data_IF_887224392536
#
_entry.id   IF_887224392536
#
_cell.length_a   1.000
_cell.length_b   1.000
_cell.length_c   1.000
_cell.angle_alpha   90.00
_cell.angle_beta   90.00
_cell.angle_gamma   90.00
#
_symmetry.space_group_name_H-M   'P 1'
#
loop_
_entity.id
_entity.type
_entity.pdbx_description
1 polymer ?
#
# COMPACT_ATOMS: atom_id res chain seq x y z
N UNK A 1 11.66 -10.57 0.60
CA UNK A 1 11.87 -9.59 0.00
C UNK A 1 11.06 -8.29 0.45
N UNK A 2 11.60 -7.10 0.35
CA UNK A 2 10.68 -5.88 1.07
C UNK A 2 10.44 -5.10 -0.13
N UNK A 3 8.87 -4.20 0.10
CA UNK A 3 8.47 -3.26 -0.68
C UNK A 3 8.32 -1.86 0.02
N UNK A 4 8.41 -0.63 -0.28
CA UNK A 4 7.83 0.40 -0.19
C UNK A 4 6.98 1.01 -0.90
N UNK A 5 5.98 1.73 -0.43
CA UNK A 5 4.64 2.25 -0.92
C UNK A 5 4.86 3.22 -0.29
N UNK A 6 5.49 4.26 -1.06
CA UNK A 6 5.87 5.72 -1.02
C UNK A 6 4.47 6.26 -1.76
N UNK A 7 3.83 7.12 -0.76
CA UNK A 7 2.53 8.02 -0.93
C UNK A 7 2.50 9.18 -1.32
N UNK A 8 1.60 9.38 -2.84
CA UNK A 8 2.05 10.71 -3.65
C UNK A 8 1.41 12.02 -2.24
N UNK A 9 1.95 13.13 -2.36
CA UNK A 9 0.68 14.35 -2.36
C UNK A 9 -0.29 14.09 -2.22
N UNK A 10 -1.09 13.90 -2.78
CA UNK A 10 -2.85 13.18 -3.31
C UNK A 10 -2.87 12.09 -2.35
N UNK A 11 -1.92 11.03 -2.43
CA UNK A 11 -1.96 9.86 -1.00
C UNK A 11 -2.46 9.92 0.27
N UNK A 12 -0.97 11.05 0.29
CA UNK A 12 -1.08 11.68 1.80
C UNK A 12 -2.13 12.33 2.37
N UNK A 13 -2.88 13.35 1.71
CA UNK A 13 -3.89 14.01 2.19
C UNK A 13 -5.07 12.60 2.20
N UNK A 14 -4.65 11.58 0.72
CA UNK A 14 -5.82 10.50 1.33
C UNK A 14 -5.93 9.51 2.32
N UNK A 15 -4.65 8.95 3.01
CA UNK A 15 -4.94 8.63 3.89
C UNK A 15 -4.47 9.33 5.50
N UNK A 16 -4.68 10.82 5.35
CA UNK A 16 -4.78 11.45 6.49
C UNK A 16 -6.32 11.42 7.32
N UNK A 17 -7.12 11.03 6.60
CA UNK A 17 -8.22 10.44 7.25
C UNK A 17 -8.58 9.00 7.53
N UNK A 18 -7.55 8.71 7.94
CA UNK A 18 -7.87 7.18 8.67
C UNK A 18 -6.59 7.12 9.62
N UNK A 19 -7.25 6.08 10.75
CA UNK A 19 -5.94 5.58 11.94
C UNK A 19 -4.97 4.48 11.20
N UNK A 20 -4.20 4.50 11.58
CA UNK A 20 -3.07 3.65 11.46
C UNK A 20 -3.14 2.53 11.36
N UNK A 21 -3.97 1.86 12.23
CA UNK A 21 -4.69 0.74 11.84
C UNK A 21 -5.70 0.03 10.70
N UNK A 22 -6.86 1.42 10.40
CA UNK A 22 -7.44 0.97 9.76
C UNK A 22 -6.76 0.76 7.86
N UNK A 23 -5.69 1.36 7.98
CA UNK A 23 -4.34 1.47 6.91
C UNK A 23 -3.91 0.12 6.96
N UNK A 24 -3.43 -0.22 7.89
CA UNK A 24 -2.70 -1.61 8.01
C UNK A 24 -3.95 -2.54 7.59
N UNK A 25 -5.29 -2.65 8.04
CA UNK A 25 -6.27 -3.58 7.66
C UNK A 25 -6.96 -3.24 6.48
N UNK A 26 -6.78 -1.97 5.76
CA UNK A 26 -7.08 -1.71 4.12
C UNK A 26 -6.02 -2.47 3.25
N UNK A 27 -4.77 -2.02 3.58
CA UNK A 27 -3.58 -2.61 2.86
C UNK A 27 -3.83 -4.62 2.83
N UNK A 28 -3.61 -4.77 4.16
CA UNK A 28 -3.61 -6.27 4.32
C UNK A 28 -4.53 -6.94 3.51
N UNK A 29 -6.12 -6.08 3.58
CA UNK A 29 -7.21 -6.75 2.83
C UNK A 29 -6.86 -6.91 1.27
N UNK A 30 -7.00 -5.76 0.66
CA UNK A 30 -6.53 -5.43 -0.60
C UNK A 30 -5.77 -6.30 -1.44
N UNK A 31 -4.23 -6.61 -0.25
CA UNK A 31 -3.54 -7.05 -0.99
C UNK A 31 -4.03 -9.36 -0.68
N UNK A 32 -4.21 -9.60 0.19
CA UNK A 32 -4.66 -10.84 0.00
C UNK A 32 -5.95 -11.25 -0.75
N UNK A 33 -6.57 -9.97 -1.22
CA UNK A 33 -7.88 -10.54 -2.42
C UNK A 33 -7.00 -10.43 -3.75
N UNK A 34 -5.87 -9.85 -3.87
CA UNK A 34 -5.26 -9.58 -5.12
C UNK A 34 -4.06 -11.08 -5.04
N UNK A 35 -3.85 -11.68 -3.74
CA UNK A 35 -2.59 -12.37 -3.98
C UNK A 35 -3.67 -13.60 -4.79
N UNK A 36 -4.98 -13.86 -5.16
CA UNK A 36 -5.62 -14.75 -5.48
C UNK A 36 -5.24 -14.89 -7.10
N UNK A 37 -4.82 -14.10 -7.60
CA UNK A 37 -4.66 -13.51 -9.12
C UNK A 37 -3.15 -13.78 -9.00
N UNK A 38 -2.03 -13.52 -7.88
CA UNK A 38 -0.87 -13.52 -8.25
C UNK A 38 0.09 -14.86 -7.35
N UNK A 39 1.13 -15.10 -7.60
CA UNK A 39 2.03 -16.16 -7.26
C UNK A 39 2.92 -15.63 -6.10
N UNK A 40 2.54 -15.09 -4.99
CA UNK A 40 3.01 -14.49 -4.36
C UNK A 40 2.64 -14.48 -2.75
N UNK A 41 3.74 -14.11 -1.69
CA UNK A 41 2.61 -13.42 -0.20
C UNK A 41 3.01 -12.69 -0.07
N UNK A 42 2.37 -11.91 0.82
CA UNK A 42 2.02 -10.47 0.72
C UNK A 42 1.65 -10.07 2.23
N UNK A 43 2.84 -9.55 3.06
CA UNK A 43 2.21 -8.51 4.90
C UNK A 43 2.37 -7.45 5.00
N UNK A 44 1.76 -6.74 5.63
CA UNK A 44 1.96 -5.64 6.18
C UNK A 44 1.90 -5.82 7.65
N UNK A 45 3.55 -5.85 7.97
CA UNK A 45 3.76 -6.05 9.30
C UNK A 45 3.53 -4.73 9.94
N UNK A 46 2.87 -5.22 11.23
CA UNK A 46 1.88 -3.55 12.22
C UNK A 46 3.64 -2.87 12.72
N UNK A 47 4.54 -3.47 13.35
CA UNK A 47 5.58 -3.07 14.03
C UNK A 47 6.84 -3.03 12.76
N UNK A 48 6.50 -2.55 11.87
CA UNK A 48 7.34 -1.64 10.01
C UNK A 48 6.38 -0.80 10.00
N UNK A 49 5.48 -0.45 10.49
CA UNK A 49 4.22 0.69 9.95
C UNK A 49 3.69 1.28 11.06
N UNK A 50 4.18 1.54 12.04
CA UNK A 50 3.64 2.34 13.31
C UNK A 50 2.90 3.78 13.25
N UNK A 51 3.86 4.57 12.15
CA UNK A 51 3.03 6.01 12.21
C UNK A 51 2.95 5.97 10.45
N UNK A 52 2.15 5.39 9.46
CA UNK A 52 2.00 5.41 8.13
C UNK A 52 1.53 6.94 7.79
N UNK A 53 0.72 7.65 8.67
CA UNK A 53 0.41 9.01 7.82
C UNK A 53 1.42 10.08 8.22
N UNK A 54 2.49 9.66 9.27
CA UNK A 54 3.38 10.34 9.52
C UNK A 54 4.13 10.41 8.44
N UNK A 55 4.99 9.02 8.86
CA UNK A 55 5.79 8.58 7.48
C UNK A 55 5.84 8.97 6.12
N UNK A 56 4.53 8.95 5.46
CA UNK A 56 3.93 8.80 4.53
C UNK A 56 4.09 7.54 3.57
N UNK A 57 4.35 6.68 4.38
CA UNK A 57 4.91 5.22 3.37
C UNK A 57 4.51 3.97 4.63
N UNK A 58 4.24 3.09 3.35
CA UNK A 58 3.88 1.59 3.99
C UNK A 58 4.98 0.88 3.67
N UNK A 59 5.72 -0.44 4.55
CA UNK A 59 6.61 -1.50 4.27
C UNK A 59 5.79 -2.78 4.23
N UNK A 60 6.09 -3.49 3.49
CA UNK A 60 5.53 -4.58 2.84
C UNK A 60 6.33 -5.70 2.54
N UNK A 61 5.70 -7.01 3.63
CA UNK A 61 7.05 -8.07 3.32
C UNK A 61 6.35 -8.54 2.29
N UNK A 62 7.33 -9.30 1.68
CA UNK A 62 6.97 -10.61 0.30
C UNK A 62 7.87 -11.68 0.62
N UNK A 63 7.39 -12.76 0.05
CA UNK A 63 7.38 -13.93 0.10
C UNK A 63 6.83 -14.71 -0.81
N UNK A 64 7.86 -16.17 -1.56
CA UNK A 64 7.40 -17.36 -2.25
C UNK A 64 6.73 -16.17 -3.70
N UNK A 65 7.66 -15.03 -4.57
CA UNK A 65 7.66 -14.45 -5.00
C UNK A 65 7.92 -15.14 -6.25
N UNK A 66 7.34 -15.13 -7.39
CA UNK A 66 6.90 -16.27 -9.03
C UNK A 66 6.27 -15.59 -9.74
N UNK A 67 5.86 -13.83 -10.01
CA UNK A 67 5.40 -13.32 -10.54
C UNK A 67 5.90 -12.06 -10.60
N UNK A 68 5.08 -10.74 -11.62
CA UNK A 68 5.81 -9.76 -11.68
C UNK A 68 5.61 -8.72 -10.82
N UNK A 69 6.05 -8.22 -9.70
CA UNK A 69 5.77 -7.43 -7.71
C UNK A 69 5.25 -6.01 -8.74
N UNK A 70 5.66 -5.70 -10.06
CA UNK A 70 5.56 -4.14 -10.32
C UNK A 70 3.59 -4.11 -10.78
N UNK A 71 3.35 -5.18 -11.40
CA UNK A 71 1.99 -5.52 -11.73
C UNK A 71 1.28 -5.65 -10.73
N UNK A 72 1.79 -6.26 -9.64
CA UNK A 72 0.66 -6.71 -8.57
C UNK A 72 0.89 -5.25 -8.21
N UNK A 73 1.58 -3.98 -8.13
CA UNK A 73 1.48 -3.26 -7.32
C UNK A 73 0.96 -2.11 -7.79
N UNK A 74 0.95 -1.91 -8.63
CA UNK A 74 0.22 -1.31 -9.40
C UNK A 74 -1.26 -1.59 -9.81
N UNK A 75 -1.68 -2.80 -9.33
CA UNK A 75 -3.32 -2.95 -9.62
C UNK A 75 -3.59 -3.16 -8.11
N UNK A 76 -2.88 -2.80 -7.04
CA UNK A 76 -3.49 -2.58 -5.31
C UNK A 76 -3.43 -1.25 -5.39
N UNK A 77 -2.43 -0.40 -6.39
CA UNK A 77 -2.77 1.39 -5.88
C UNK A 77 -4.30 1.42 -6.75
N UNK A 78 -4.48 0.79 -7.40
CA UNK A 78 -6.42 0.96 -8.20
C UNK A 78 -7.10 0.31 -6.94
N UNK A 79 -6.67 -0.92 -6.52
CA UNK A 79 -8.00 -1.21 -5.90
C UNK A 79 -7.97 -0.22 -4.40
N UNK A 80 -7.18 0.07 -3.65
CA UNK A 80 -7.08 0.71 -2.56
C UNK A 80 -7.22 2.18 -2.65
N UNK A 81 -7.33 2.77 -4.10
CA UNK A 81 -7.54 3.97 -4.16
C UNK A 81 -9.49 3.92 -3.68
N UNK A 82 -9.88 3.46 -3.96
CA UNK A 82 -11.61 2.99 -3.95
C UNK A 82 -11.88 3.07 -2.23
N UNK A 83 -11.58 2.18 -1.39
CA UNK A 83 -11.69 3.14 -0.02
C UNK A 83 -10.88 4.48 0.33
N UNK A 84 -9.77 4.58 -0.05
CA UNK A 84 -9.14 5.94 0.48
C UNK A 84 -10.18 7.13 -0.18
N UNK A 85 -10.48 6.99 -1.70
CA UNK A 85 -11.33 8.18 -2.31
C UNK A 85 -12.18 8.46 -1.17
N UNK A 86 -13.23 6.92 -1.10
CA UNK A 86 -14.23 7.41 -0.24
C UNK A 86 -14.56 8.31 1.29
N UNK A 87 -13.12 8.33 1.98
CA UNK A 87 -12.68 9.61 3.09
C UNK A 87 -12.29 11.25 2.46
N UNK A 88 -12.24 10.72 1.11
CA UNK A 88 -11.64 12.25 0.55
C UNK A 88 -12.37 13.14 0.65
N UNK A 89 -12.19 14.54 0.63
CA UNK A 89 -13.47 16.00 0.60
C UNK A 89 -14.08 15.54 -1.06
N UNK A 90 -14.95 16.29 -0.75
CA UNK A 90 -15.90 15.82 -2.17
C UNK A 90 -15.75 17.14 -2.85
N UNK A 91 -14.98 16.30 -3.87
CA UNK A 91 -14.53 17.35 -5.26
C UNK A 91 -12.58 16.95 -5.74
N UNK A 92 -12.05 16.51 -4.02
CA UNK A 92 -10.59 15.92 -4.29
C UNK A 92 -10.51 14.86 -5.21
N UNK A 93 -9.77 14.47 -6.35
CA UNK A 93 -8.84 13.76 -7.27
C UNK A 93 -8.25 13.16 -6.48
N UNK A 94 -8.31 11.60 -6.92
CA UNK A 94 -7.29 10.22 -6.52
C UNK A 94 -6.60 10.18 -7.25
N UNK A 95 -5.71 10.49 -8.42
CA UNK A 95 -5.19 10.09 -9.59
C UNK A 95 -4.27 8.75 -9.50
N UNK A 96 -3.05 9.07 -8.03
CA UNK A 96 -2.23 8.07 -8.09
C UNK A 96 -2.12 8.15 -6.39
N UNK A 97 -2.05 6.80 -5.98
CA UNK A 97 -2.17 6.88 -4.37
C UNK A 97 -0.28 6.85 -4.32
N UNK A 98 0.18 5.73 -4.55
CA UNK A 98 1.64 5.56 -4.08
C UNK A 98 2.40 4.94 -5.31
N UNK A 99 4.17 5.37 -5.22
CA UNK A 99 4.83 4.57 -5.88
C UNK A 99 5.47 3.29 -5.04
N UNK A 100 5.52 2.44 -5.81
CA UNK A 100 6.29 0.93 -4.81
C UNK A 100 8.09 1.21 -5.50
N UNK A 101 8.61 0.95 -4.22
CA UNK A 101 9.51 0.46 -4.59
C UNK A 101 10.79 -0.56 -3.66
N UNK A 102 11.30 -1.11 -4.49
CA UNK A 102 11.84 -2.32 -3.96
C UNK A 102 13.06 -1.81 -2.84
N UNK A 103 13.11 -2.31 -1.93
CA UNK A 103 14.00 -2.03 -0.82
C UNK A 103 15.11 -3.19 -0.77
N UNK A 104 16.48 -2.47 -1.13
CA UNK A 104 17.56 -3.29 -1.07
C UNK A 104 17.87 -2.73 -0.14
N UNK A 105 17.93 -3.43 1.01
CA UNK A 105 19.07 -3.72 1.85
C UNK A 105 20.24 -4.36 1.46
N UNK A 106 21.40 -3.31 1.59
CA UNK A 106 22.62 -3.16 1.69
C UNK A 106 23.19 -3.92 2.76
N UNK A 107 23.70 -5.20 2.72
CA UNK A 107 24.57 -6.08 3.84
C UNK A 107 25.55 -5.14 4.20
#
# INVERSE_FOLDING_TARGET
>A
MEMKLIFTNKGKNAIGNFKNDELIEVFSRYSKTLMKKYDLVVSVPSEDNRDITADGTINVHLDDVKCDVQTFFKELARDVKVPLKKRLDAGETLDGVFKAELVNKSV
#
